data_IF_898296307643
#
_entry.id   IF_898296307643
#
_cell.length_a   1.000
_cell.length_b   1.000
_cell.length_c   1.000
_cell.angle_alpha   90.00
_cell.angle_beta   90.00
_cell.angle_gamma   90.00
#
_symmetry.space_group_name_H-M   'P 1'
#
loop_
_entity.id
_entity.type
_entity.pdbx_description
1 polymer ?
#
# COMPACT_ATOMS: atom_id res chain seq x y z
N UNK A 1 -49.53 -1.01 7.40
CA UNK A 1 -49.03 -1.29 6.62
C UNK A 1 -48.51 -2.83 6.06
N UNK A 2 -48.82 -3.76 5.34
CA UNK A 2 -49.10 -4.87 5.06
C UNK A 2 -47.63 -5.66 5.71
N UNK A 3 -46.32 -5.21 5.56
CA UNK A 3 -44.62 -5.34 6.01
C UNK A 3 -44.58 -5.51 7.41
N UNK A 4 -45.50 -4.78 8.29
CA UNK A 4 -45.76 -5.31 9.95
C UNK A 4 -46.66 -6.02 10.11
N UNK A 5 -47.51 -5.70 9.75
CA UNK A 5 -48.92 -6.51 9.94
C UNK A 5 -48.64 -8.33 9.53
N UNK A 6 -47.82 -8.55 8.71
CA UNK A 6 -46.95 -10.15 8.22
C UNK A 6 -46.39 -10.37 9.11
N UNK A 7 -45.69 -9.43 10.13
CA UNK A 7 -44.32 -9.44 11.10
C UNK A 7 -42.83 -9.37 10.52
N UNK A 8 -42.79 -9.05 9.12
CA UNK A 8 -41.88 -8.82 8.02
C UNK A 8 -40.52 -7.59 9.24
N UNK A 9 -41.59 -6.79 8.76
CA UNK A 9 -40.71 -5.53 9.77
C UNK A 9 -40.81 -5.21 11.21
N UNK A 10 -40.11 -5.55 11.62
CA UNK A 10 -40.43 -5.27 13.22
C UNK A 10 -40.12 -3.47 13.75
N UNK A 11 -40.48 -3.49 14.82
CA UNK A 11 -40.16 -1.98 15.65
C UNK A 11 -38.45 -2.11 15.40
N UNK A 12 -38.01 -1.01 15.12
CA UNK A 12 -36.63 -0.62 15.86
C UNK A 12 -36.42 -0.97 17.59
N UNK A 13 -34.66 -1.60 17.54
CA UNK A 13 -34.52 -1.80 18.68
C UNK A 13 -34.00 -0.02 19.34
N UNK A 14 -33.72 0.07 21.14
CA UNK A 14 -33.48 1.30 21.56
C UNK A 14 -31.86 1.21 21.50
N UNK A 15 -30.90 2.19 21.44
CA UNK A 15 -29.65 2.55 20.46
C UNK A 15 -29.20 1.29 21.89
N UNK A 16 -27.98 1.32 21.16
CA UNK A 16 -26.98 -0.01 21.91
C UNK A 16 -25.53 0.57 21.84
N UNK A 17 -24.71 -0.56 22.03
CA UNK A 17 -23.29 -0.12 21.69
C UNK A 17 -22.83 -1.74 21.48
N UNK A 18 -22.24 -2.40 20.50
CA UNK A 18 -21.98 -3.69 20.50
C UNK A 18 -20.35 -3.62 21.99
N UNK A 19 -20.37 -5.20 22.39
CA UNK A 19 -19.91 -5.15 23.07
C UNK A 19 -18.71 -6.57 23.46
N UNK A 20 -18.49 -6.75 21.57
CA UNK A 20 -17.83 -7.80 21.32
C UNK A 20 -16.26 -7.70 21.55
N UNK A 21 -15.43 -8.44 22.05
CA UNK A 21 -13.82 -8.83 22.36
C UNK A 21 -12.92 -9.38 22.04
N UNK A 22 -11.70 -9.43 21.73
CA UNK A 22 -11.15 -10.19 21.22
C UNK A 22 -10.89 -10.20 19.89
N UNK A 23 -10.84 -9.17 18.74
CA UNK A 23 -11.31 -9.59 17.62
C UNK A 23 -9.79 -9.12 17.10
N UNK A 24 -9.41 -9.52 16.02
CA UNK A 24 -8.39 -9.21 15.38
C UNK A 24 -7.80 -8.03 15.12
N UNK A 25 -6.95 -7.54 14.99
CA UNK A 25 -6.71 -5.59 14.36
C UNK A 25 -7.22 -5.20 13.05
N UNK A 26 -6.77 -6.45 11.76
CA UNK A 26 -7.40 -6.88 10.56
C UNK A 26 -8.80 -6.27 10.65
N UNK A 27 -9.73 -7.03 11.44
CA UNK A 27 -10.92 -6.83 11.55
C UNK A 27 -11.67 -5.58 12.25
N UNK A 28 -11.07 -5.29 13.08
CA UNK A 28 -11.53 -4.32 14.29
C UNK A 28 -10.71 -2.43 14.07
N UNK A 29 -9.63 -2.90 14.02
CA UNK A 29 -8.79 -1.54 13.96
C UNK A 29 -8.16 -1.08 12.70
N UNK A 30 -7.69 -1.95 11.23
CA UNK A 30 -7.21 -1.73 10.28
C UNK A 30 -8.51 -1.93 8.93
N UNK A 31 -7.99 -0.34 8.74
CA UNK A 31 -8.94 0.22 7.30
C UNK A 31 -8.30 -0.69 6.00
N UNK A 32 -8.63 -1.88 5.17
CA UNK A 32 -7.91 -1.89 3.72
C UNK A 32 -9.25 -2.85 3.26
N UNK A 33 -8.64 -3.01 2.45
CA UNK A 33 -9.16 -4.34 0.91
C UNK A 33 -9.75 -5.39 1.44
N UNK A 34 -10.98 -6.31 1.11
CA UNK A 34 -10.84 -7.76 1.49
C UNK A 34 -11.09 -8.40 0.64
N UNK A 35 -10.48 -9.74 0.51
CA UNK A 35 -10.72 -10.19 -1.07
C UNK A 35 -11.58 -11.58 -0.81
N UNK A 36 -12.36 -11.98 -1.49
CA UNK A 36 -13.08 -12.97 -1.78
C UNK A 36 -12.44 -14.41 -2.65
N UNK A 37 -12.42 -15.47 -2.27
CA UNK A 37 -11.92 -16.39 -3.15
C UNK A 37 -12.87 -17.97 -3.21
N UNK A 38 -12.98 -18.46 -3.86
CA UNK A 38 -13.62 -20.09 -3.90
C UNK A 38 -12.72 -20.96 -3.43
N UNK A 39 -12.81 -21.23 -2.18
CA UNK A 39 -11.77 -22.37 -1.30
C UNK A 39 -11.27 -23.57 -1.63
N UNK A 40 -12.97 -24.10 -3.11
CA UNK A 40 -12.41 -24.83 -3.65
C UNK A 40 -11.43 -24.91 -4.69
N UNK A 41 -10.94 -23.49 -5.17
CA UNK A 41 -9.64 -23.57 -5.80
C UNK A 41 -8.31 -23.59 -4.87
N UNK A 42 -7.41 -24.50 -4.85
CA UNK A 42 -6.37 -24.60 -4.00
C UNK A 42 -5.33 -23.56 -4.46
N UNK A 43 -5.27 -23.44 -5.62
CA UNK A 43 -4.06 -22.35 -6.12
C UNK A 43 -4.95 -20.86 -6.03
N UNK A 44 -6.47 -20.53 -6.32
CA UNK A 44 -6.65 -18.96 -5.64
C UNK A 44 -6.87 -19.03 -4.51
N UNK A 45 -6.99 -20.01 -3.48
CA UNK A 45 -7.25 -19.77 -2.04
C UNK A 45 -5.60 -19.43 -1.50
N UNK A 46 -4.62 -20.17 -2.26
CA UNK A 46 -2.96 -19.99 -1.83
C UNK A 46 -2.80 -18.32 -2.13
N UNK A 47 -2.67 -18.11 -3.42
CA UNK A 47 -2.87 -17.12 -4.14
C UNK A 47 -3.37 -15.78 -3.06
N UNK A 48 -4.59 -15.81 -2.69
CA UNK A 48 -5.89 -15.23 -1.73
C UNK A 48 -4.99 -15.01 -0.43
N UNK A 49 -4.63 -16.35 0.34
CA UNK A 49 -3.89 -16.06 1.63
C UNK A 49 -2.26 -15.17 1.89
N UNK A 50 -1.62 -15.17 0.45
CA UNK A 50 -0.44 -14.58 0.62
C UNK A 50 -0.72 -13.03 -0.25
N UNK A 51 -2.23 -12.79 -0.49
CA UNK A 51 -2.20 -11.97 -1.07
C UNK A 51 -1.98 -10.14 0.22
N UNK A 52 -1.87 -10.90 1.01
CA UNK A 52 -1.37 -9.80 2.36
C UNK A 52 -0.55 -8.56 1.89
N UNK A 53 0.79 -9.16 1.48
CA UNK A 53 1.63 -8.49 0.90
C UNK A 53 1.80 -8.54 -0.49
N UNK A 54 1.70 -7.36 -1.71
CA UNK A 54 1.60 -7.41 -2.82
C UNK A 54 2.84 -6.50 -3.79
N UNK A 55 3.09 -6.95 -4.77
CA UNK A 55 4.08 -5.48 -5.73
C UNK A 55 3.05 -4.83 -6.57
N UNK A 56 3.32 -3.51 -5.50
CA UNK A 56 2.70 -2.16 -7.01
C UNK A 56 3.06 -2.19 -7.74
N UNK A 57 4.61 -2.51 -8.17
CA UNK A 57 5.07 -2.84 -9.47
C UNK A 57 4.71 -3.36 -10.33
N UNK A 58 4.63 -4.93 -9.99
CA UNK A 58 3.84 -5.91 -11.08
C UNK A 58 2.25 -5.27 -10.99
N UNK A 59 1.55 -4.79 -9.63
CA UNK A 59 0.24 -4.47 -10.16
C UNK A 59 0.15 -3.25 -11.34
N UNK A 60 0.92 -2.44 -11.47
CA UNK A 60 1.27 -0.91 -11.87
C UNK A 60 1.00 -1.71 -13.41
N UNK A 61 2.49 -2.31 -13.39
CA UNK A 61 2.94 -2.84 -14.89
C UNK A 61 2.20 -3.85 -15.59
N UNK A 62 1.22 -4.76 -14.91
CA UNK A 62 0.43 -6.08 -15.88
C UNK A 62 -0.78 -5.74 -15.71
N UNK A 63 -1.37 -4.31 -15.23
CA UNK A 63 -3.14 -3.80 -15.44
C UNK A 63 -2.69 -2.63 -16.46
N UNK A 64 -4.03 -2.38 -16.68
CA UNK A 64 -4.11 -0.60 -17.47
C UNK A 64 -4.33 0.23 -16.62
N UNK A 65 -3.85 0.16 -15.26
CA UNK A 65 -3.94 1.29 -14.32
C UNK A 65 -2.50 2.24 -14.82
N UNK A 66 -1.74 1.88 -14.98
CA UNK A 66 -0.58 2.68 -16.53
C UNK A 66 -1.46 2.53 -18.00
N UNK A 67 -1.61 3.23 -18.50
CA UNK A 67 -1.83 3.47 -20.17
C UNK A 67 -0.68 2.87 -21.13
N UNK A 68 -1.38 2.33 -21.86
CA UNK A 68 -0.06 1.12 -22.66
C UNK A 68 0.15 2.56 -24.21
N UNK A 69 -0.21 3.95 -24.12
CA UNK A 69 -0.02 4.66 -25.20
C UNK A 69 1.45 5.06 -25.13
N UNK A 70 2.27 5.75 -26.21
CA UNK A 70 3.22 6.28 -26.72
C UNK A 70 4.62 5.60 -26.01
N UNK A 71 4.81 4.30 -26.38
CA UNK A 71 5.39 3.26 -26.74
C UNK A 71 5.22 2.87 -24.85
N UNK A 72 4.56 2.86 -24.13
CA UNK A 72 4.27 1.86 -23.18
C UNK A 72 3.26 0.67 -22.80
N UNK A 73 4.15 0.39 -24.13
CA UNK A 73 2.77 -1.49 -24.00
C UNK A 73 3.98 -1.92 -23.32
N UNK A 74 3.21 -3.37 -22.99
CA UNK A 74 3.70 -4.38 -21.78
C UNK A 74 4.97 -5.37 -22.47
N UNK A 75 4.60 -5.67 -23.80
CA UNK A 75 5.33 -6.37 -24.90
C UNK A 75 5.00 -7.68 -24.35
N UNK A 76 6.17 -8.42 -24.69
CA UNK A 76 6.70 -9.78 -24.04
C UNK A 76 7.64 -10.06 -22.97
N UNK A 77 8.22 -9.14 -22.73
CA UNK A 77 9.36 -8.52 -21.76
C UNK A 77 9.31 -7.81 -21.27
N UNK A 78 10.27 -6.59 -19.98
CA UNK A 78 10.21 -5.61 -19.89
C UNK A 78 10.58 -4.17 -21.28
N UNK A 79 9.83 -3.51 -20.68
CA UNK A 79 9.44 -2.33 -21.55
C UNK A 79 9.65 -1.03 -20.55
N UNK A 80 11.03 -0.82 -20.86
CA UNK A 80 11.54 0.56 -19.89
C UNK A 80 10.75 1.69 -19.75
N UNK A 81 10.14 2.14 -20.98
CA UNK A 81 9.64 3.46 -20.83
C UNK A 81 8.11 3.14 -20.56
N UNK A 82 7.08 1.85 -19.97
CA UNK A 82 6.65 1.75 -19.44
C UNK A 82 6.73 1.17 -17.73
N UNK A 83 8.13 0.79 -17.82
CA UNK A 83 8.91 0.89 -15.96
C UNK A 83 9.12 2.04 -15.43
N UNK A 84 9.41 3.05 -16.41
CA UNK A 84 9.92 4.76 -15.76
C UNK A 84 8.76 4.96 -15.70
N UNK A 85 7.41 5.07 -16.23
CA UNK A 85 6.19 5.69 -15.67
C UNK A 85 5.32 4.71 -14.71
N UNK A 86 5.77 3.54 -14.32
CA UNK A 86 5.49 2.61 -13.20
C UNK A 86 6.20 3.36 -11.50
N UNK A 87 7.47 3.21 -12.00
CA UNK A 87 8.62 3.81 -11.15
C UNK A 87 8.02 5.37 -11.07
N UNK A 88 7.75 5.84 -11.71
CA UNK A 88 7.18 7.69 -11.63
C UNK A 88 5.84 7.42 -10.70
N UNK A 89 4.99 6.79 -10.74
CA UNK A 89 3.72 6.64 -10.59
C UNK A 89 3.76 6.62 -8.46
N UNK A 90 4.86 5.33 -8.32
CA UNK A 90 5.14 4.53 -7.27
C UNK A 90 5.49 5.93 -6.44
N UNK A 91 6.68 6.76 -7.06
CA UNK A 91 7.51 7.82 -6.88
C UNK A 91 6.38 8.88 -6.05
N UNK A 92 5.42 9.23 -6.90
CA UNK A 92 4.44 10.06 -6.23
C UNK A 92 3.27 9.49 -5.29
N UNK A 93 2.95 7.81 -5.66
CA UNK A 93 2.53 7.50 -4.31
C UNK A 93 3.41 7.86 -2.55
N UNK A 94 4.44 7.59 -2.81
CA UNK A 94 5.63 7.81 -1.45
C UNK A 94 5.18 9.30 -1.05
N UNK A 95 5.19 10.13 -2.42
CA UNK A 95 4.82 11.70 -1.90
C UNK A 95 3.66 11.89 -1.43
N UNK A 96 2.22 11.01 -1.48
CA UNK A 96 1.54 11.32 -1.38
C UNK A 96 1.33 10.25 0.12
N UNK A 97 1.88 9.42 0.22
CA UNK A 97 1.60 8.97 1.57
C UNK A 97 2.64 8.70 2.84
N UNK A 98 3.81 9.16 2.13
CA UNK A 98 5.19 9.07 3.53
C UNK A 98 5.70 10.44 2.56
N UNK A 99 5.57 11.43 3.30
CA UNK A 99 6.12 13.01 2.17
C UNK A 99 7.82 12.97 3.32
N UNK A 100 8.64 13.86 2.31
CA UNK A 100 10.07 14.54 2.62
C UNK A 100 9.38 15.46 3.64
N UNK A 101 10.41 16.09 3.95
CA UNK A 101 10.12 17.46 4.88
C UNK A 101 10.41 18.31 3.90
N UNK A 102 10.87 18.03 2.83
CA UNK A 102 11.17 18.99 1.48
C UNK A 102 10.90 18.63 0.80
N UNK A 103 10.70 19.06 -0.51
CA UNK A 103 11.26 17.90 -1.82
C UNK A 103 10.10 16.76 -2.47
N UNK A 104 10.79 15.87 -3.01
CA UNK A 104 10.29 14.49 -3.49
C UNK A 104 11.18 13.22 -3.08
N UNK A 105 10.48 12.07 -3.47
CA UNK A 105 11.21 11.15 -3.53
C UNK A 105 11.52 10.57 -5.23
N UNK A 106 10.72 11.68 -5.96
CA UNK A 106 11.51 11.58 -7.41
C UNK A 106 12.81 12.19 -7.58
N UNK A 107 13.68 11.74 -7.59
CA UNK A 107 15.05 12.06 -8.17
C UNK A 107 15.95 11.47 -6.55
N UNK A 108 15.16 10.70 -5.51
CA UNK A 108 15.98 9.98 -4.33
C UNK A 108 17.39 9.35 -4.86
N UNK A 109 18.48 9.55 -4.71
CA UNK A 109 19.60 8.98 -4.86
C UNK A 109 19.89 7.42 -3.53
N UNK A 110 19.65 7.67 -2.83
CA UNK A 110 19.63 7.07 -1.75
C UNK A 110 18.96 6.81 -0.50
N UNK A 111 19.10 5.90 0.40
CA UNK A 111 18.15 5.80 1.56
C UNK A 111 19.25 5.36 2.91
N UNK A 112 18.89 6.10 3.46
CA UNK A 112 19.91 5.35 4.49
C UNK A 112 18.89 5.34 5.98
N UNK A 113 19.69 5.12 7.16
CA UNK A 113 19.00 4.84 8.31
C UNK A 113 20.10 5.47 9.54
N UNK A 114 19.88 6.84 9.85
CA UNK A 114 20.60 7.31 10.52
C UNK A 114 19.79 8.34 11.62
N UNK A 115 20.89 7.88 13.15
CA UNK A 115 19.96 7.67 14.52
C UNK A 115 19.25 7.46 14.81
N UNK A 116 18.29 6.03 14.05
CA UNK A 116 17.25 5.46 13.89
C UNK A 116 16.07 6.17 13.37
N UNK A 117 16.66 6.97 12.32
CA UNK A 117 15.79 8.06 11.20
C UNK A 117 15.80 7.68 9.79
N UNK A 118 14.72 7.55 8.89
CA UNK A 118 15.19 7.34 7.83
C UNK A 118 15.88 8.60 6.69
N UNK A 119 16.78 8.72 6.18
CA UNK A 119 17.53 9.79 5.31
C UNK A 119 17.53 9.37 4.13
N UNK A 120 16.37 10.25 3.31
CA UNK A 120 16.79 10.12 1.85
C UNK A 120 17.50 11.22 1.03
N UNK A 121 18.56 10.38 0.31
CA UNK A 121 19.45 11.70 -0.20
C UNK A 121 19.10 12.23 -1.93
N UNK A 122 18.81 13.47 -1.74
CA UNK A 122 18.18 13.61 -3.90
C UNK A 122 19.43 13.77 -4.21
N UNK A 123 18.90 14.56 -5.59
CA UNK A 123 20.38 14.45 -6.95
C UNK A 123 20.78 15.58 -7.19
N UNK A 124 20.02 16.80 -5.98
CA UNK A 124 20.97 17.79 -5.44
C UNK A 124 21.92 18.22 -4.31
N UNK A 125 22.10 16.62 -3.79
CA UNK A 125 23.11 16.42 -2.61
C UNK A 125 23.09 16.49 -1.33
N UNK A 126 20.79 17.09 -1.75
CA UNK A 126 20.78 17.37 -0.47
C UNK A 126 19.99 15.93 0.47
N UNK A 127 20.48 16.14 1.63
CA UNK A 127 19.98 14.77 2.48
C UNK A 127 18.60 15.14 3.10
N UNK A 128 17.64 14.43 3.60
CA UNK A 128 16.42 14.88 4.34
C UNK A 128 15.35 13.46 4.42
N UNK A 129 14.75 13.96 6.03
CA UNK A 129 14.46 13.14 6.38
C UNK A 129 12.98 12.87 6.38
N UNK A 130 11.83 12.18 6.41
CA UNK A 130 10.15 12.31 6.54
C UNK A 130 10.11 13.12 7.38
N UNK A 131 8.79 13.97 7.03
CA UNK A 131 7.85 15.05 7.93
C UNK A 131 7.68 14.47 9.24
N UNK A 132 7.11 13.68 8.73
CA UNK A 132 6.82 12.66 10.30
C UNK A 132 7.29 11.49 9.97
N UNK A 133 8.54 11.06 11.00
CA UNK A 133 9.72 10.36 11.14
C UNK A 133 9.29 9.35 11.80
N UNK A 134 8.16 9.46 12.03
CA UNK A 134 7.45 8.36 13.43
C UNK A 134 6.63 7.10 12.42
N UNK A 135 6.76 7.83 10.96
CA UNK A 135 6.44 6.51 9.91
C UNK A 135 7.13 5.59 9.17
N UNK A 136 8.47 5.53 9.55
CA UNK A 136 9.67 4.64 9.67
C UNK A 136 9.43 3.80 10.99
N UNK A 137 8.90 2.41 10.73
CA UNK A 137 8.57 1.19 11.43
C UNK A 137 9.98 0.31 11.45
N UNK A 138 10.99 0.34 10.76
CA UNK A 138 12.16 -0.59 10.48
C UNK A 138 12.89 -0.76 8.99
N UNK A 139 14.07 -1.50 9.22
CA UNK A 139 14.57 -1.64 7.92
C UNK A 139 15.07 -2.93 8.03
N UNK A 140 15.41 -3.82 7.15
CA UNK A 140 16.64 -4.97 6.39
C UNK A 140 17.54 -4.83 6.08
N UNK A 141 19.18 -4.68 6.50
CA UNK A 141 19.93 -4.96 5.91
C UNK A 141 20.98 -4.22 6.73
N UNK A 142 22.16 -3.32 6.27
CA UNK A 142 23.07 -2.73 6.55
C UNK A 142 22.12 -0.94 6.89
N UNK A 143 22.19 -0.60 7.76
CA UNK A 143 21.22 0.86 7.71
C UNK A 143 22.15 1.51 7.03
N UNK A 144 23.45 1.89 6.24
CA UNK A 144 23.96 2.72 5.33
C UNK A 144 23.81 2.20 4.09
N UNK A 145 22.85 1.43 3.82
CA UNK A 145 22.16 0.62 2.49
C UNK A 145 21.60 0.20 3.11
N UNK A 146 20.36 -0.14 3.47
CA UNK A 146 19.32 -0.82 3.68
C UNK A 146 18.73 -1.62 2.05
N UNK A 147 18.10 -2.99 2.57
CA UNK A 147 17.47 -3.83 1.33
C UNK A 147 16.63 -3.17 1.46
N UNK A 148 15.50 -3.22 2.27
CA UNK A 148 14.43 -2.51 2.83
C UNK A 148 14.07 -1.81 3.81
N UNK A 149 13.18 -0.92 3.06
CA UNK A 149 12.53 0.05 4.52
C UNK A 149 10.97 -0.43 4.83
N UNK A 150 10.49 -0.68 6.18
CA UNK A 150 9.20 -0.70 6.39
C UNK A 150 8.39 0.82 6.58
N UNK A 151 7.54 1.29 5.92
CA UNK A 151 7.00 2.75 6.11
C UNK A 151 4.74 2.42 6.83
N UNK A 152 4.72 3.18 8.00
CA UNK A 152 3.33 3.07 7.80
C UNK A 152 3.01 4.47 7.25
N UNK A 153 1.89 4.52 7.32
CA UNK A 153 0.88 5.58 7.19
C UNK A 153 -0.55 5.60 7.34
#
# INVERSE_FOLDING_TARGET
SFLTEIGYLRPEPADFQITTQNVDDEIATTAGPQLVVPVMNARFAINAANARWGSLYDALYGTDAIPEDNGAEKGKGYNKVRGDKVIEWARNFLDDSVTLITGSHIGSTSYKIVDGELEVGLEDGTEIGLADASQLVGYLGDPESPSSILLKH
#
